data_IF_815802396929
#
_entry.id   IF_815802396929
#
_cell.length_a   1.000
_cell.length_b   1.000
_cell.length_c   1.000
_cell.angle_alpha   90.00
_cell.angle_beta   90.00
_cell.angle_gamma   90.00
#
_symmetry.space_group_name_H-M   'P 1'
#
loop_
_entity.id
_entity.type
_entity.pdbx_description
1 polymer ?
#
# COMPACT_ATOMS: atom_id res chain seq x y z
N UNK A 1 -16.38 12.02 -10.17
CA UNK A 1 -15.79 12.28 -11.43
C UNK A 1 -15.57 11.11 -12.03
N UNK A 2 -15.18 10.80 -13.51
CA UNK A 2 -14.41 10.15 -13.92
C UNK A 2 -12.84 10.42 -13.71
N UNK A 3 -11.76 9.48 -13.48
CA UNK A 3 -10.48 9.90 -13.73
C UNK A 3 -10.51 10.45 -14.93
N UNK A 4 -9.18 11.66 -15.07
CA UNK A 4 -8.42 11.73 -16.31
C UNK A 4 -7.23 11.04 -16.36
N UNK A 5 -7.65 10.30 -18.02
CA UNK A 5 -6.11 9.71 -18.43
C UNK A 5 -5.46 10.61 -19.80
N UNK A 6 -4.38 10.81 -19.53
CA UNK A 6 -3.46 10.89 -21.19
C UNK A 6 -2.70 9.95 -21.77
N UNK A 7 -3.33 9.72 -23.11
CA UNK A 7 -2.36 8.81 -23.49
C UNK A 7 -1.68 9.92 -24.90
N UNK A 8 -0.44 9.22 -24.50
CA UNK A 8 0.70 10.06 -25.70
C UNK A 8 1.28 8.84 -26.41
N UNK A 9 0.90 9.22 -27.77
CA UNK A 9 1.09 7.95 -28.59
C UNK A 9 1.21 8.72 -30.32
N UNK A 10 1.97 8.50 -30.90
CA UNK A 10 2.19 8.39 -32.73
C UNK A 10 1.11 7.88 -33.06
N UNK A 11 0.53 7.18 -32.87
CA UNK A 11 0.01 5.87 -33.53
C UNK A 11 -1.45 6.24 -32.94
N UNK A 12 -2.34 7.21 -33.29
CA UNK A 12 -3.79 8.46 -33.24
C UNK A 12 -5.01 7.02 -33.41
N UNK A 13 -4.57 5.77 -34.33
CA UNK A 13 -5.38 4.61 -34.48
C UNK A 13 -5.59 4.04 -32.95
N UNK A 14 -4.41 3.89 -32.67
CA UNK A 14 -4.92 3.15 -31.19
C UNK A 14 -5.41 3.58 -29.80
N UNK A 15 -5.25 5.35 -30.16
CA UNK A 15 -6.14 6.19 -29.23
C UNK A 15 -7.32 6.21 -29.43
N UNK A 16 -7.92 6.38 -30.72
CA UNK A 16 -8.99 6.18 -30.93
C UNK A 16 -10.10 5.07 -30.80
N UNK A 17 -8.76 3.82 -30.79
CA UNK A 17 -9.80 1.72 -30.64
C UNK A 17 -10.14 2.44 -28.91
N UNK A 18 -9.26 2.47 -28.36
CA UNK A 18 -8.86 2.75 -26.48
C UNK A 18 -9.99 3.56 -25.85
N UNK A 19 -10.25 4.84 -26.65
CA UNK A 19 -11.36 5.31 -26.34
C UNK A 19 -12.62 4.99 -25.87
N UNK A 20 -13.28 4.27 -26.60
CA UNK A 20 -14.74 3.29 -26.48
C UNK A 20 -14.20 2.46 -25.34
N UNK A 21 -13.33 1.93 -25.51
CA UNK A 21 -13.03 0.52 -24.53
C UNK A 21 -12.86 0.88 -22.82
N UNK A 22 -12.36 2.34 -22.61
CA UNK A 22 -11.96 2.53 -21.43
C UNK A 22 -13.72 4.04 -20.72
N UNK A 23 -14.07 4.45 -22.36
CA UNK A 23 -15.19 5.65 -21.94
C UNK A 23 -15.61 5.39 -20.45
N UNK A 24 -16.42 4.38 -20.08
CA UNK A 24 -17.10 3.53 -18.66
C UNK A 24 -16.18 3.62 -17.54
N UNK A 25 -14.82 4.00 -17.61
CA UNK A 25 -14.07 3.96 -16.40
C UNK A 25 -13.28 5.51 -16.13
N UNK A 26 -12.94 6.01 -17.57
CA UNK A 26 -12.09 7.34 -17.83
C UNK A 26 -12.41 8.52 -18.67
N UNK A 27 -11.79 9.26 -18.17
CA UNK A 27 -11.90 10.69 -19.55
C UNK A 27 -10.56 10.35 -20.23
N UNK A 28 -10.44 10.05 -21.55
CA UNK A 28 -9.23 9.73 -22.02
C UNK A 28 -9.03 10.67 -22.98
N UNK A 29 -7.46 11.33 -22.61
CA UNK A 29 -7.18 12.13 -24.02
C UNK A 29 -5.98 11.71 -24.84
N UNK A 30 -6.24 11.74 -26.62
CA UNK A 30 -5.09 11.36 -26.91
C UNK A 30 -4.44 12.40 -27.33
N UNK A 31 -3.35 12.22 -27.30
CA UNK A 31 -1.93 13.20 -27.56
C UNK A 31 -1.31 12.40 -28.86
N UNK A 32 -1.24 12.96 -30.27
CA UNK A 32 -0.18 12.37 -30.98
C UNK A 32 1.21 12.77 -31.41
N UNK A 33 1.39 13.50 -30.35
CA UNK A 33 3.26 13.95 -30.31
C UNK A 33 3.74 14.29 -28.78
N UNK A 34 4.45 14.69 -28.26
CA UNK A 34 5.04 14.93 -27.29
C UNK A 34 4.75 16.10 -26.93
N UNK A 35 5.20 17.27 -27.69
CA UNK A 35 4.72 19.15 -27.54
C UNK A 35 3.43 18.94 -27.26
N UNK A 36 2.49 17.82 -27.64
CA UNK A 36 1.09 18.52 -27.53
C UNK A 36 0.35 17.65 -26.32
N UNK A 37 1.20 16.76 -25.74
CA UNK A 37 1.64 15.97 -24.65
C UNK A 37 1.79 16.64 -23.33
N UNK A 38 2.94 17.87 -23.85
CA UNK A 38 3.28 18.62 -22.93
C UNK A 38 2.28 20.09 -22.47
N UNK A 39 1.54 20.70 -23.62
CA UNK A 39 0.72 21.61 -23.96
C UNK A 39 -0.75 20.97 -22.92
N UNK A 40 -1.07 19.78 -22.88
CA UNK A 40 -2.22 19.03 -22.54
C UNK A 40 -1.58 19.26 -20.80
N UNK A 41 -0.61 18.34 -20.57
CA UNK A 41 0.10 18.41 -18.88
C UNK A 41 0.03 19.41 -18.26
N UNK A 42 0.14 20.57 -19.21
CA UNK A 42 0.36 22.02 -18.30
C UNK A 42 -0.74 22.45 -18.03
N UNK A 43 -2.23 22.20 -18.63
CA UNK A 43 -3.80 22.76 -18.88
C UNK A 43 -4.80 22.01 -17.77
N UNK A 44 -4.77 21.04 -17.77
CA UNK A 44 -5.01 20.02 -16.51
C UNK A 44 -4.56 18.96 -15.93
N UNK A 45 -4.72 18.69 -14.96
CA UNK A 45 -4.34 17.18 -14.09
C UNK A 45 -5.13 16.11 -14.67
N UNK A 46 -4.35 15.22 -14.97
CA UNK A 46 -4.22 13.66 -15.12
C UNK A 46 -3.77 12.82 -13.81
N UNK A 47 -4.68 11.91 -13.53
CA UNK A 47 -4.31 10.79 -12.80
C UNK A 47 -3.84 9.46 -13.20
N UNK A 48 -3.60 9.18 -14.52
CA UNK A 48 -2.92 8.46 -15.01
C UNK A 48 -2.22 8.88 -16.75
N UNK A 49 -1.10 8.70 -16.95
CA UNK A 49 -0.23 9.17 -17.89
C UNK A 49 0.43 7.46 -18.58
N UNK A 50 0.05 7.07 -19.99
CA UNK A 50 0.28 6.34 -21.07
C UNK A 50 1.24 6.84 -21.99
N UNK A 51 2.14 6.31 -22.26
CA UNK A 51 3.27 7.09 -22.61
C UNK A 51 3.72 6.00 -24.15
N UNK A 52 3.47 6.03 -25.18
CA UNK A 52 3.69 4.80 -26.27
C UNK A 52 5.87 4.99 -26.43
N UNK A 53 6.56 3.93 -26.55
CA UNK A 53 7.74 3.82 -26.82
C UNK A 53 8.07 4.67 -27.84
N UNK A 54 6.96 4.45 -29.05
CA UNK A 54 7.35 4.73 -30.19
C UNK A 54 7.01 6.64 -30.78
N UNK A 55 6.58 6.85 -29.61
CA UNK A 55 6.16 8.80 -29.32
C UNK A 55 7.72 9.39 -29.91
N UNK A 56 7.76 9.80 -31.42
CA UNK A 56 9.10 10.77 -31.24
C UNK A 56 9.19 11.79 -30.29
N UNK A 57 10.72 12.20 -30.60
CA UNK A 57 10.57 13.09 -28.95
C UNK A 57 11.02 13.03 -27.47
N UNK A 58 10.41 11.20 -27.20
CA UNK A 58 10.31 11.32 -25.77
C UNK A 58 11.73 11.58 -24.75
N UNK A 59 12.71 11.72 -25.40
CA UNK A 59 13.97 12.54 -24.97
C UNK A 59 13.90 13.73 -24.94
N UNK A 60 13.01 14.30 -25.19
CA UNK A 60 12.29 15.77 -25.02
C UNK A 60 12.43 16.30 -23.22
N UNK A 61 13.38 16.97 -23.08
CA UNK A 61 13.72 17.59 -21.63
C UNK A 61 12.43 17.48 -20.99
N UNK A 62 11.32 18.31 -21.44
CA UNK A 62 10.84 19.19 -21.31
C UNK A 62 9.38 17.91 -20.84
N UNK A 63 8.92 17.22 -21.74
CA UNK A 63 8.50 16.13 -21.81
C UNK A 63 8.74 15.18 -20.01
N UNK A 64 9.37 14.65 -20.49
CA UNK A 64 10.07 13.98 -19.27
C UNK A 64 10.52 14.56 -18.23
N UNK A 65 10.83 16.07 -17.80
CA UNK A 65 10.68 17.24 -16.90
C UNK A 65 9.16 17.25 -16.28
N UNK A 66 8.21 17.40 -16.99
CA UNK A 66 6.69 17.77 -16.66
C UNK A 66 6.34 16.43 -15.60
N UNK A 67 6.54 14.91 -16.49
CA UNK A 67 6.18 14.00 -16.14
C UNK A 67 6.72 13.65 -14.58
N UNK A 68 8.24 14.34 -15.03
CA UNK A 68 8.86 13.74 -13.26
C UNK A 68 8.15 14.56 -12.25
N UNK A 69 7.67 15.98 -12.82
CA UNK A 69 7.27 16.74 -11.50
C UNK A 69 5.29 16.61 -11.60
N UNK A 70 4.87 15.81 -12.56
CA UNK A 70 3.36 15.75 -11.95
C UNK A 70 3.06 15.02 -10.62
N UNK A 71 1.57 15.87 -10.17
CA UNK A 71 1.15 15.77 -8.98
C UNK A 71 1.09 14.47 -8.58
N UNK A 72 1.00 13.53 -9.61
CA UNK A 72 0.38 11.78 -9.47
C UNK A 72 0.68 11.27 -10.56
N UNK A 73 1.95 10.47 -10.29
CA UNK A 73 2.60 9.64 -11.26
C UNK A 73 2.30 8.61 -11.61
N UNK A 74 1.25 8.31 -11.73
CA UNK A 74 1.39 6.83 -12.07
C UNK A 74 1.42 6.96 -13.86
N UNK A 75 2.18 6.38 -14.56
CA UNK A 75 2.67 6.31 -15.80
C UNK A 75 2.53 4.86 -16.18
N UNK A 76 2.02 4.53 -17.36
CA UNK A 76 2.02 3.40 -17.77
C UNK A 76 3.17 3.07 -19.13
N UNK A 77 4.00 2.74 -19.64
CA UNK A 77 4.87 2.93 -20.53
C UNK A 77 4.40 1.61 -21.59
N UNK A 78 4.13 2.04 -22.65
CA UNK A 78 3.53 0.99 -23.45
C UNK A 78 4.25 0.71 -24.75
N UNK A 79 4.86 -0.33 -25.12
CA UNK A 79 5.75 -0.76 -26.16
C UNK A 79 5.26 -1.60 -27.13
N UNK A 80 5.43 -1.07 -28.76
CA UNK A 80 4.85 -2.29 -29.78
C UNK A 80 5.90 -3.18 -30.49
N UNK A 81 6.41 -4.20 -30.07
CA UNK A 81 7.28 -5.18 -30.75
C UNK A 81 8.28 -5.51 -29.97
N UNK A 82 9.27 -5.84 -30.62
CA UNK A 82 10.60 -6.39 -30.65
C UNK A 82 11.67 -4.69 -29.15
N UNK A 83 12.09 -5.54 -28.47
CA UNK A 83 12.74 -4.42 -27.47
C UNK A 83 13.55 -3.61 -27.78
N UNK A 84 13.79 -3.37 -28.64
CA UNK A 84 15.52 -3.23 -29.14
C UNK A 84 16.01 -1.75 -29.10
N UNK A 85 15.14 -0.83 -28.12
CA UNK A 85 15.22 0.28 -27.85
C UNK A 85 14.51 0.57 -26.88
N UNK A 86 14.29 0.08 -25.58
CA UNK A 86 14.06 0.73 -24.23
C UNK A 86 14.94 1.23 -23.69
N UNK A 87 16.27 2.05 -24.02
CA UNK A 87 17.16 2.67 -22.89
C UNK A 87 16.63 3.96 -23.09
N UNK A 88 16.81 4.49 -21.58
CA UNK A 88 16.21 5.52 -20.72
C UNK A 88 15.20 5.74 -19.87
N UNK A 89 14.30 4.72 -19.53
CA UNK A 89 13.18 4.54 -18.29
C UNK A 89 13.78 4.07 -16.75
N UNK A 90 14.94 3.37 -16.95
CA UNK A 90 15.73 2.82 -15.81
C UNK A 90 16.01 3.67 -14.75
N UNK A 91 16.20 5.33 -14.98
CA UNK A 91 16.74 6.05 -13.68
C UNK A 91 15.51 7.08 -13.53
N UNK A 92 14.31 6.73 -13.52
CA UNK A 92 12.86 7.69 -13.14
C UNK A 92 12.61 6.73 -11.35
N UNK A 93 12.73 6.92 -10.43
CA UNK A 93 12.66 6.13 -9.02
C UNK A 93 11.33 6.39 -8.44
N UNK A 94 10.51 6.95 -9.47
CA UNK A 94 8.83 6.77 -8.70
C UNK A 94 7.97 6.22 -9.95
N UNK A 95 8.60 5.67 -10.82
CA UNK A 95 7.74 5.27 -12.49
C UNK A 95 7.79 4.02 -12.51
N UNK A 96 6.25 3.15 -12.31
CA UNK A 96 5.66 1.79 -12.21
C UNK A 96 6.23 1.46 -13.53
N UNK A 97 7.62 0.63 -14.16
CA UNK A 97 7.53 0.34 -15.66
C UNK A 97 6.53 -0.70 -15.82
N UNK A 98 5.22 -0.57 -16.58
CA UNK A 98 4.63 -1.65 -16.66
C UNK A 98 5.05 -2.06 -17.93
N UNK A 99 5.99 -2.78 -18.73
CA UNK A 99 5.86 -3.17 -19.77
C UNK A 99 4.79 -3.85 -20.32
N UNK A 100 3.99 -3.43 -20.86
CA UNK A 100 3.07 -4.17 -21.54
C UNK A 100 3.12 -5.16 -23.04
N UNK A 101 3.90 -6.01 -22.66
CA UNK A 101 4.21 -7.43 -23.68
C UNK A 101 2.89 -7.99 -24.29
N UNK A 102 2.49 -7.53 -25.11
CA UNK A 102 1.40 -7.93 -26.18
C UNK A 102 0.22 -7.73 -25.92
N UNK A 103 -0.75 -7.01 -27.17
CA UNK A 103 -1.97 -6.80 -27.51
C UNK A 103 -2.67 -5.90 -26.66
N UNK A 104 -3.40 -5.41 -27.48
CA UNK A 104 -4.49 -3.93 -27.14
C UNK A 104 -5.49 -4.53 -26.02
N UNK A 105 -5.63 -5.75 -25.82
CA UNK A 105 -6.48 -6.45 -24.53
C UNK A 105 -5.93 -6.13 -23.57
N UNK A 106 -4.37 -5.99 -23.04
CA UNK A 106 -3.87 -6.22 -22.27
C UNK A 106 -3.81 -4.68 -21.76
N UNK A 107 -3.61 -4.41 -22.70
CA UNK A 107 -3.32 -2.56 -22.44
C UNK A 107 -4.89 -1.81 -21.82
N UNK A 108 -6.40 -2.41 -22.42
CA UNK A 108 -7.57 -2.40 -21.87
C UNK A 108 -7.41 -2.90 -20.03
N UNK A 109 -7.30 -4.12 -19.82
CA UNK A 109 -7.53 -4.22 -18.98
C UNK A 109 -6.41 -4.05 -17.88
N UNK A 110 -5.37 -3.50 -18.01
CA UNK A 110 -4.10 -2.95 -17.07
C UNK A 110 -4.73 -1.71 -16.98
N UNK A 111 -5.15 -0.59 -17.73
CA UNK A 111 -5.84 0.21 -17.50
C UNK A 111 -7.36 0.61 -16.87
N UNK A 112 -7.78 -0.47 -17.05
CA UNK A 112 -9.21 -0.74 -16.02
C UNK A 112 -8.58 -1.37 -14.36
N UNK A 113 -7.69 -2.30 -14.46
CA UNK A 113 -7.34 -2.31 -13.30
C UNK A 113 -6.67 -1.20 -12.61
N UNK A 114 -5.84 -0.71 -13.17
CA UNK A 114 -5.29 0.79 -12.64
C UNK A 114 -6.33 1.41 -12.29
N UNK A 115 -7.39 1.85 -12.44
CA UNK A 115 -8.55 2.67 -12.39
C UNK A 115 -9.48 2.31 -11.27
N UNK A 116 -9.28 1.12 -11.04
CA UNK A 116 -10.31 -0.01 -10.14
C UNK A 116 -9.58 0.94 -8.87
N UNK A 117 -10.94 0.74 -7.86
CA UNK A 117 -10.11 1.41 -6.62
C UNK A 117 -10.21 0.32 -6.25
N UNK A 118 -10.85 -1.09 -5.77
CA UNK A 118 -11.25 -2.30 -5.04
C UNK A 118 -9.55 -2.72 -5.59
N UNK A 119 -8.95 -2.96 -6.62
CA UNK A 119 -7.80 -3.17 -7.80
C UNK A 119 -6.86 -2.80 -6.87
N UNK A 120 -6.75 -1.63 -6.31
CA UNK A 120 -5.28 -1.55 -5.43
C UNK A 120 -5.63 -2.02 -3.99
N UNK A 121 -6.27 -2.29 -3.41
CA UNK A 121 -6.45 -3.12 -1.98
C UNK A 121 -6.98 -4.55 -2.17
N UNK A 122 -6.16 -5.15 -3.60
CA UNK A 122 -6.51 -6.56 -3.49
C UNK A 122 -5.03 -7.11 -4.02
N UNK A 123 -4.12 -7.80 -3.64
CA UNK A 123 -3.24 -8.73 -3.60
C UNK A 123 -3.53 -9.62 -4.90
N UNK A 124 -2.81 -9.44 -6.13
CA UNK A 124 -2.54 -10.71 -7.00
C UNK A 124 -2.00 -11.94 -7.48
N UNK A 125 -0.16 -11.01 -6.39
CA UNK A 125 0.71 -11.93 -6.39
C UNK A 125 2.04 -11.32 -4.80
N UNK A 126 2.11 -12.69 -4.43
CA UNK A 126 3.13 -12.65 -3.04
C UNK A 126 4.65 -13.84 -3.38
N UNK A 127 6.04 -13.31 -3.12
CA UNK A 127 6.97 -13.95 -3.33
C UNK A 127 7.84 -13.53 -2.38
N UNK A 128 8.21 -14.11 -1.30
CA UNK A 128 9.32 -13.82 -0.60
C UNK A 128 10.70 -14.07 -1.62
N UNK A 129 11.67 -12.94 -1.01
CA UNK A 129 13.29 -13.39 -1.87
C UNK A 129 14.22 -13.65 -0.70
N UNK A 130 14.81 -14.56 -0.74
CA UNK A 130 15.62 -14.75 0.54
C UNK A 130 16.70 -13.86 1.10
N UNK A 131 17.54 -14.06 0.06
CA UNK A 131 18.82 -13.40 -0.62
C UNK A 131 18.60 -11.51 -0.16
N UNK A 132 17.39 -10.91 -0.15
CA UNK A 132 16.80 -9.56 -0.06
C UNK A 132 16.11 -9.43 1.58
N UNK A 133 15.85 -10.56 2.10
CA UNK A 133 15.16 -10.65 3.45
C UNK A 133 13.66 -9.84 2.67
N UNK A 134 13.05 -10.08 1.66
CA UNK A 134 12.27 -9.42 1.20
C UNK A 134 11.00 -9.88 0.84
N UNK A 135 9.85 -9.87 0.79
CA UNK A 135 8.51 -10.06 0.03
C UNK A 135 8.23 -8.79 -1.09
N UNK A 136 8.22 -9.22 -2.05
CA UNK A 136 7.26 -9.24 -3.43
C UNK A 136 6.15 -9.31 -3.39
N UNK A 137 5.58 -7.79 -3.73
CA UNK A 137 4.20 -7.68 -3.71
C UNK A 137 3.28 -7.20 -4.82
N UNK A 138 2.99 -7.78 -5.54
CA UNK A 138 1.95 -7.09 -6.57
C UNK A 138 0.33 -7.18 -5.87
N UNK A 139 -0.33 -5.83 -6.51
CA UNK A 139 -1.30 -5.70 -6.38
C UNK A 139 -2.29 -6.45 -7.52
N UNK A 140 -3.27 -6.25 -8.13
CA UNK A 140 -4.46 -6.24 -9.23
C UNK A 140 -4.25 -5.25 -10.03
N UNK A 141 -3.87 -4.00 -9.42
CA UNK A 141 -3.64 -2.43 -10.53
C UNK A 141 -2.53 -2.80 -10.67
N UNK A 142 -1.59 -3.67 -10.99
CA UNK A 142 -0.30 -3.83 -11.56
C UNK A 142 0.82 -3.11 -10.60
N UNK A 143 0.39 -2.68 -9.70
CA UNK A 143 1.38 -2.25 -8.63
C UNK A 143 2.44 -2.98 -8.04
N UNK A 144 3.56 -2.85 -8.10
CA UNK A 144 4.28 -3.99 -7.38
C UNK A 144 5.58 -3.11 -5.78
N UNK A 145 5.35 -3.55 -5.23
CA UNK A 145 6.03 -3.43 -4.11
C UNK A 145 7.03 -4.57 -3.15
N UNK A 146 8.55 -3.83 -2.61
CA UNK A 146 9.43 -5.23 -1.73
C UNK A 146 8.76 -4.40 -0.64
N UNK A 147 7.95 -5.43 0.04
CA UNK A 147 7.97 -4.92 2.19
C UNK A 147 9.47 -5.60 2.06
N UNK A 148 9.94 -4.74 2.75
CA UNK A 148 10.95 -5.75 3.91
C UNK A 148 10.65 -6.58 5.15
N UNK A 149 10.73 -7.81 5.34
CA UNK A 149 10.45 -8.60 5.88
C UNK A 149 10.34 -8.20 7.41
N UNK A 150 11.40 -7.35 8.03
CA UNK A 150 11.25 -6.40 9.43
C UNK A 150 10.34 -5.75 9.25
N UNK A 151 9.61 -5.25 8.32
CA UNK A 151 8.54 -4.28 8.62
C UNK A 151 7.63 -5.15 9.20
N UNK A 152 7.51 -6.38 9.37
CA UNK A 152 6.33 -7.35 9.68
C UNK A 152 6.69 -7.30 11.10
N UNK A 153 5.91 -6.83 12.11
CA UNK A 153 6.01 -7.08 13.53
C UNK A 153 5.75 -8.40 13.96
N UNK A 154 4.65 -9.35 13.37
CA UNK A 154 4.32 -10.34 13.95
C UNK A 154 5.53 -11.51 13.63
N UNK A 155 6.57 -11.03 12.73
CA UNK A 155 7.59 -11.92 12.71
C UNK A 155 8.17 -12.21 13.47
N UNK A 156 8.83 -13.35 13.80
CA UNK A 156 9.65 -13.87 14.98
C UNK A 156 10.89 -14.20 14.45
N UNK A 157 11.53 -13.97 13.13
CA UNK A 157 12.63 -13.68 12.54
C UNK A 157 13.12 -15.59 11.87
N UNK A 158 12.26 -16.54 12.55
CA UNK A 158 12.65 -17.60 12.36
C UNK A 158 12.48 -17.93 10.43
N UNK A 159 13.57 -19.30 10.09
CA UNK A 159 12.90 -19.17 8.53
C UNK A 159 11.48 -19.37 8.10
N UNK A 160 11.15 -18.86 6.97
CA UNK A 160 10.08 -19.01 6.51
C UNK A 160 9.73 -20.27 5.52
N UNK A 161 8.82 -20.93 6.01
CA UNK A 161 8.48 -22.54 5.44
C UNK A 161 7.60 -22.17 4.55
N UNK A 162 7.83 -22.38 3.10
CA UNK A 162 7.10 -22.91 2.01
C UNK A 162 6.72 -21.48 1.75
N UNK A 163 6.33 -20.79 0.55
CA UNK A 163 5.80 -19.36 -0.24
C UNK A 163 4.60 -19.07 0.84
N UNK A 164 4.73 -17.80 0.64
CA UNK A 164 3.59 -16.88 1.07
C UNK A 164 2.49 -17.15 0.31
N UNK A 165 1.35 -17.39 0.68
CA UNK A 165 0.00 -17.54 0.07
C UNK A 165 -1.39 -16.32 0.53
N UNK A 166 -1.77 -16.34 -0.80
CA UNK A 166 -2.81 -14.41 -0.47
C UNK A 166 -4.23 -15.35 0.08
N UNK A 167 -4.41 -14.58 0.95
CA UNK A 167 -5.86 -15.42 1.53
C UNK A 167 -6.81 -14.49 1.53
N UNK A 168 -7.54 -14.52 1.80
CA UNK A 168 -9.26 -13.86 2.05
C UNK A 168 -9.24 -12.93 0.38
N UNK A 169 -9.35 -13.35 -0.84
CA UNK A 169 -9.83 -12.98 -1.51
C UNK A 169 -8.60 -11.93 -2.63
N UNK A 170 -7.77 -12.02 -1.47
CA UNK A 170 -6.11 -10.97 -2.20
C UNK A 170 -6.23 -9.70 -0.80
N UNK A 171 -7.40 -9.73 0.33
CA UNK A 171 -7.15 -8.82 1.17
C UNK A 171 -5.70 -8.91 2.14
N UNK A 172 -5.23 -10.15 1.89
CA UNK A 172 -3.89 -10.37 2.95
C UNK A 172 -3.02 -11.73 2.16
N UNK A 173 -1.98 -11.83 2.80
CA UNK A 173 -1.07 -13.16 2.38
C UNK A 173 -0.66 -13.42 3.72
N UNK A 174 -0.69 -15.15 3.54
CA UNK A 174 -0.41 -15.81 5.15
C UNK A 174 1.27 -15.96 4.72
N UNK A 175 2.08 -15.62 6.13
CA UNK A 175 3.66 -16.83 6.22
C UNK A 175 3.08 -17.55 7.27
N UNK A 176 3.83 -18.63 7.16
CA UNK A 176 4.39 -19.26 7.89
C UNK A 176 6.28 -19.66 8.20
N UNK A 177 6.51 -19.84 9.57
CA UNK A 177 7.80 -20.11 9.70
C UNK A 177 8.40 -20.81 10.51
N UNK A 178 9.51 -21.75 10.64
CA UNK A 178 9.90 -22.98 11.22
C UNK A 178 9.40 -23.18 12.77
N UNK A 179 9.66 -21.64 13.71
CA UNK A 179 9.08 -21.90 14.76
C UNK A 179 7.85 -22.46 14.74
N UNK A 180 7.12 -22.49 14.23
CA UNK A 180 6.03 -22.48 14.01
C UNK A 180 4.57 -21.39 13.95
N UNK A 181 5.42 -20.15 14.39
CA UNK A 181 4.14 -19.08 13.96
C UNK A 181 4.01 -18.81 12.86
N UNK A 182 2.63 -18.67 12.42
CA UNK A 182 1.72 -18.22 11.12
C UNK A 182 0.96 -16.36 11.63
N UNK A 183 1.07 -15.83 10.45
CA UNK A 183 0.81 -14.72 10.64
C UNK A 183 0.16 -14.40 9.03
N UNK A 184 -0.46 -13.11 9.28
CA UNK A 184 -1.29 -12.69 8.29
C UNK A 184 -0.84 -11.27 7.56
N UNK A 185 -0.12 -10.80 6.29
CA UNK A 185 0.21 -9.64 6.20
C UNK A 185 -0.79 -8.84 5.19
N UNK A 186 -2.14 -8.10 6.26
CA UNK A 186 -2.86 -7.37 4.89
C UNK A 186 -1.86 -6.38 4.30
N UNK A 187 -3.24 -5.86 3.28
CA UNK A 187 -2.15 -5.14 1.96
C UNK A 187 -2.23 -3.87 2.23
N UNK A 188 -2.86 -3.14 3.39
CA UNK A 188 -2.77 -2.26 3.45
C UNK A 188 -1.49 -1.57 4.14
N UNK A 189 -0.68 -2.50 4.81
CA UNK A 189 0.57 -2.98 5.18
C UNK A 189 2.04 -2.25 4.26
N UNK A 190 1.27 -2.57 3.22
CA UNK A 190 1.86 -2.94 2.12
C UNK A 190 2.42 -1.33 1.99
N UNK A 191 1.03 -0.51 1.36
CA UNK A 191 0.92 0.65 1.31
C UNK A 191 1.18 1.68 2.25
N UNK A 192 1.18 1.22 3.28
CA UNK A 192 1.69 2.20 4.68
C UNK A 192 3.06 2.68 4.50
N UNK A 193 4.22 1.24 3.90
CA UNK A 193 5.59 1.21 3.84
C UNK A 193 5.95 2.10 2.32
N UNK A 194 4.67 2.15 1.96
CA UNK A 194 5.45 2.49 0.35
C UNK A 194 4.52 3.88 -0.32
N UNK A 195 3.38 4.34 -0.06
CA UNK A 195 2.56 5.20 -0.72
C UNK A 195 2.77 6.80 -0.13
N UNK A 196 3.46 7.61 0.53
CA UNK A 196 3.14 8.97 0.81
C UNK A 196 1.74 9.55 0.98
N UNK A 197 0.86 9.17 0.04
CA UNK A 197 -0.81 9.60 -0.79
C UNK A 197 -1.55 8.39 0.71
N UNK A 198 -1.12 7.22 1.25
CA UNK A 198 -1.91 6.47 1.93
C UNK A 198 -1.79 7.10 3.22
N UNK A 199 -3.29 7.35 3.27
CA UNK A 199 -3.60 8.18 4.69
C UNK A 199 -2.55 7.47 5.89
N UNK A 200 -2.48 6.54 6.15
CA UNK A 200 -1.49 5.74 7.24
C UNK A 200 0.19 5.93 6.86
N UNK A 201 0.89 6.45 6.15
CA UNK A 201 1.56 6.45 5.16
C UNK A 201 3.23 6.83 6.46
N UNK A 202 4.01 5.81 6.45
CA UNK A 202 5.22 5.89 7.35
C UNK A 202 5.88 7.04 6.69
N UNK A 203 5.49 8.03 7.47
CA UNK A 203 6.85 9.43 7.55
C UNK A 203 5.44 10.56 7.75
N UNK A 204 4.46 10.69 7.49
CA UNK A 204 3.44 11.74 7.78
C UNK A 204 3.17 11.55 9.38
N UNK A 205 4.23 12.26 10.30
CA UNK A 205 3.88 12.47 11.48
C UNK A 205 3.40 13.33 12.04
N UNK A 206 2.42 14.32 11.45
CA UNK A 206 1.96 15.32 12.05
C UNK A 206 0.58 14.82 12.71
N UNK A 207 -0.19 13.80 12.45
CA UNK A 207 -1.92 13.64 12.80
C UNK A 207 -2.06 12.60 12.90
N UNK A 208 -1.28 11.48 14.11
CA UNK A 208 -2.12 10.62 14.87
C UNK A 208 -0.64 10.26 15.79
N UNK A 209 -1.69 9.82 17.25
CA UNK A 209 -0.98 8.98 18.20
C UNK A 209 -0.20 7.79 17.15
N UNK A 210 1.17 7.95 17.69
CA UNK A 210 2.03 6.69 16.93
C UNK A 210 1.58 4.87 18.26
N UNK A 211 1.84 4.18 17.78
CA UNK A 211 1.59 3.17 18.54
C UNK A 211 2.21 2.53 19.53
N UNK A 212 3.01 3.42 20.25
CA UNK A 212 3.80 3.44 21.32
C UNK A 212 3.01 4.57 22.04
N UNK A 213 2.47 5.51 21.61
CA UNK A 213 2.23 6.83 22.64
C UNK A 213 0.95 6.12 23.01
N UNK A 214 -0.33 5.42 22.23
CA UNK A 214 -1.38 4.90 22.47
C UNK A 214 -1.26 3.66 23.25
N UNK A 215 -0.28 2.83 23.57
CA UNK A 215 -0.21 1.71 24.47
C UNK A 215 0.27 2.13 25.69
N UNK A 216 1.13 3.73 25.71
CA UNK A 216 1.56 4.22 26.93
C UNK A 216 -0.02 5.03 27.61
N UNK A 217 -0.49 5.74 26.34
CA UNK A 217 -1.86 6.41 27.11
C UNK A 217 -2.91 5.22 27.46
N UNK A 218 -2.94 3.97 26.97
CA UNK A 218 -3.83 2.89 26.83
C UNK A 218 -3.58 2.43 28.46
N UNK A 219 -2.40 2.02 28.72
CA UNK A 219 -1.48 1.09 29.96
C UNK A 219 -1.80 2.16 30.80
N UNK A 220 -1.12 3.30 30.90
CA UNK A 220 -1.68 4.96 31.70
C UNK A 220 -2.87 4.73 32.38
N UNK A 221 -4.13 4.77 31.30
CA UNK A 221 -5.91 4.58 32.08
C UNK A 221 -5.75 3.23 32.82
N UNK A 222 -5.06 2.47 32.45
CA UNK A 222 -5.34 0.95 33.23
C UNK A 222 -4.86 0.91 34.15
N UNK A 223 -3.59 1.46 34.65
CA UNK A 223 -2.66 1.79 35.68
C UNK A 223 -3.73 2.73 37.00
N UNK A 224 -4.17 4.10 36.20
CA UNK A 224 -4.89 4.80 36.85
C UNK A 224 -6.17 3.88 37.49
N UNK A 225 -7.12 3.44 36.74
CA UNK A 225 -8.42 2.64 37.27
C UNK A 225 -7.76 1.88 38.45
N UNK A 226 -6.68 0.67 37.78
CA UNK A 226 -6.58 -0.01 39.03
C UNK A 226 -6.32 0.20 40.35
N UNK A 227 -5.13 1.36 40.49
CA UNK A 227 -4.77 2.31 41.83
C UNK A 227 -5.84 3.36 42.40
N UNK A 228 -6.94 3.99 41.03
CA UNK A 228 -7.83 4.27 41.94
C UNK A 228 -8.94 3.53 42.72
N UNK A 229 -8.86 2.23 42.45
CA UNK A 229 -9.40 0.94 43.12
C UNK A 229 -8.57 0.30 44.19
N UNK A 230 -7.46 0.87 44.52
CA UNK A 230 -6.55 0.22 45.70
C UNK A 230 -6.29 -0.98 45.33
N UNK A 231 -6.40 -1.50 44.21
CA UNK A 231 -6.10 -2.87 43.88
C UNK A 231 -4.42 -3.07 43.37
N UNK A 232 -3.78 -3.84 43.92
CA UNK A 232 -2.38 -4.49 43.58
C UNK A 232 -2.48 -5.09 41.78
N UNK A 233 -1.47 -4.77 41.21
CA UNK A 233 -1.26 -5.97 39.92
C UNK A 233 -1.40 -7.06 40.10
N UNK A 234 -1.28 -7.68 40.97
CA UNK A 234 -1.30 -9.02 41.17
C UNK A 234 -3.38 -9.39 41.62
N UNK A 235 -3.90 -8.14 42.31
CA UNK A 235 -5.27 -8.19 42.09
C UNK A 235 -6.18 -8.03 40.98
N UNK A 236 -5.97 -7.49 39.84
CA UNK A 236 -5.76 -7.13 38.43
C UNK A 236 -5.74 -7.98 38.06
N UNK A 237 -4.42 -9.19 37.88
CA UNK A 237 -4.15 -10.50 37.25
C UNK A 237 -5.25 -11.31 37.91
N UNK A 238 -5.67 -11.54 38.90
CA UNK A 238 -6.75 -12.37 39.27
C UNK A 238 -8.16 -12.42 38.57
N UNK A 239 -8.61 -10.82 38.75
CA UNK A 239 -9.97 -10.61 38.39
C UNK A 239 -9.89 -10.52 36.40
N UNK A 240 -9.28 -10.49 35.96
CA UNK A 240 -9.04 -10.61 34.50
C UNK A 240 -9.02 -11.98 34.17
N UNK A 241 -8.21 -12.58 34.88
CA UNK A 241 -7.28 -14.12 34.08
C UNK A 241 -5.81 -14.14 33.27
N UNK A 242 -5.56 -12.46 33.48
CA UNK A 242 -4.66 -12.10 32.85
C UNK A 242 -2.95 -12.24 33.89
N UNK A 243 -1.92 -13.03 33.38
CA UNK A 243 -1.06 -13.14 33.86
C UNK A 243 -0.15 -11.60 34.36
N UNK A 244 0.02 -11.95 35.45
CA UNK A 244 0.98 -10.20 36.08
C UNK A 244 1.96 -9.99 35.07
N UNK A 245 3.02 -10.66 33.98
CA UNK A 245 3.81 -10.04 33.40
C UNK A 245 3.24 -9.19 32.20
N UNK A 246 1.70 -9.92 31.89
CA UNK A 246 1.11 -9.06 30.65
C UNK A 246 0.35 -8.08 30.95
N UNK A 247 0.04 -8.10 32.11
CA UNK A 247 -0.43 -6.58 32.88
C UNK A 247 0.19 -5.44 33.01
N UNK A 248 1.72 -6.05 33.42
CA UNK A 248 2.96 -5.07 33.56
C UNK A 248 2.97 -4.59 32.68
N UNK A 249 3.31 -5.38 31.48
CA UNK A 249 3.45 -4.84 29.72
C UNK A 249 2.77 -4.15 29.12
N UNK A 250 1.36 -4.50 29.36
CA UNK A 250 0.14 -3.36 29.18
C UNK A 250 0.47 -2.17 29.69
N UNK A 251 0.62 -2.28 31.48
CA UNK A 251 0.72 -0.67 32.08
C UNK A 251 1.74 0.59 31.61
N UNK A 252 2.53 -0.51 31.24
CA UNK A 252 3.94 0.36 30.86
C UNK A 252 4.26 0.60 29.56
N UNK A 253 2.76 0.28 28.66
CA UNK A 253 2.48 0.53 27.32
C UNK A 253 3.83 0.00 26.52
N UNK A 254 4.41 -1.26 26.99
CA UNK A 254 5.24 -2.28 25.68
C UNK A 254 4.87 -2.45 24.43
N UNK A 255 3.08 -2.36 24.57
CA UNK A 255 2.42 -3.24 23.42
C UNK A 255 1.19 -2.44 23.55
N UNK A 256 0.31 -2.60 22.53
CA UNK A 256 -1.14 -2.21 21.94
C UNK A 256 -2.02 -3.66 22.64
N UNK A 257 -2.70 -3.12 23.66
CA UNK A 257 -3.45 -4.36 24.09
C UNK A 257 -4.46 -5.08 22.54
N UNK A 258 -4.40 -6.12 22.55
CA UNK A 258 -5.99 -6.49 22.01
C UNK A 258 -7.37 -6.42 22.32
N UNK A 259 -8.37 -6.30 21.40
CA UNK A 259 -9.30 -5.89 21.69
C UNK A 259 -10.45 -6.82 23.10
N UNK A 260 -9.60 -8.17 22.81
CA UNK A 260 -10.44 -9.23 24.10
C UNK A 260 -9.33 -8.68 25.43
N UNK A 261 -8.35 -8.27 25.52
CA UNK A 261 -7.56 -7.86 26.32
C UNK A 261 -7.99 -6.60 27.35
N UNK A 262 -8.15 -5.63 26.75
CA UNK A 262 -8.92 -4.29 26.99
C UNK A 262 -10.73 -4.95 27.10
N UNK A 263 -11.38 -5.89 26.86
CA UNK A 263 -12.94 -5.51 27.19
C UNK A 263 -12.26 -6.99 28.62
N UNK A 264 -11.76 -7.88 28.75
CA UNK A 264 -11.63 -8.19 30.04
C UNK A 264 -11.20 -7.33 30.87
N UNK A 265 -9.87 -6.33 30.72
CA UNK A 265 -9.34 -5.48 31.81
C UNK A 265 -10.56 -4.67 32.51
N UNK A 266 -11.29 -3.98 30.96
CA UNK A 266 -12.59 -2.90 31.17
C UNK A 266 -13.78 -3.74 32.35
N UNK A 267 -14.47 -4.66 32.17
CA UNK A 267 -15.18 -5.58 32.53
C UNK A 267 -14.81 -5.85 34.31
N UNK A 268 -13.19 -6.10 34.45
CA UNK A 268 -12.80 -6.32 35.55
C UNK A 268 -12.77 -5.06 36.28
N UNK A 269 -12.50 -3.41 35.71
CA UNK A 269 -12.57 -2.43 36.13
C UNK A 269 -13.45 -2.00 36.54
N UNK A 270 -14.58 -2.61 35.90
CA UNK A 270 -16.01 -2.31 35.93
C UNK A 270 -16.10 -0.81 34.82
N UNK A 271 -15.71 -0.66 33.94
CA UNK A 271 -15.32 0.69 33.06
C UNK A 271 -15.89 0.18 31.60
N UNK A 272 -16.36 1.22 30.61
CA UNK A 272 -15.93 0.90 28.87
C UNK A 272 -15.34 0.88 28.58
N UNK A 273 -14.31 -0.11 27.21
CA UNK A 273 -13.69 -0.15 26.70
C UNK A 273 -13.37 1.28 26.39
N UNK A 274 -14.26 1.92 25.90
CA UNK A 274 -14.14 4.07 25.13
C UNK A 274 -13.74 4.03 26.44
N UNK A 275 -13.81 4.29 28.04
CA UNK A 275 -13.12 4.53 29.14
C UNK A 275 -12.05 4.41 28.83
N UNK A 276 -11.10 3.36 28.34
CA UNK A 276 -9.78 3.22 28.70
C UNK A 276 -9.08 3.68 27.25
N UNK A 277 -9.59 4.14 26.17
CA UNK A 277 -9.25 4.53 24.78
C UNK A 277 -9.10 6.28 24.64
N UNK A 278 -10.26 6.57 25.29
CA UNK A 278 -10.77 8.04 24.82
C UNK A 278 -10.30 9.18 24.72
N UNK A 279 -9.13 9.01 25.39
CA UNK A 279 -8.07 10.26 25.71
C UNK A 279 -7.45 10.57 24.36
#
# INVERSE_FOLDING_TARGET
MKPSVLFATSNRQVGLKLQPEVADVCQLKVSVSSGRAYADLRREAYQVFIVDSKLPQLDSVELAHALWHAPTPQGIFVSWGTLDNVVYVSEMKNWEQMTVRRSFDQLVGTLRALLDPAASRTLEAVRYQPKENTFFVAFRNGKTYELPRKAVQADDGSELVGEPRIIHGGSAFEVRQASGNRYQVPWDLVLYHHEPSYPYHKGKAGQRETEAQRAERIGGRVRQEREGRGWSLAELARRTGIQPPNLSRLENGKHVPSLDTLQRVADALGVRVADLVAA
#
